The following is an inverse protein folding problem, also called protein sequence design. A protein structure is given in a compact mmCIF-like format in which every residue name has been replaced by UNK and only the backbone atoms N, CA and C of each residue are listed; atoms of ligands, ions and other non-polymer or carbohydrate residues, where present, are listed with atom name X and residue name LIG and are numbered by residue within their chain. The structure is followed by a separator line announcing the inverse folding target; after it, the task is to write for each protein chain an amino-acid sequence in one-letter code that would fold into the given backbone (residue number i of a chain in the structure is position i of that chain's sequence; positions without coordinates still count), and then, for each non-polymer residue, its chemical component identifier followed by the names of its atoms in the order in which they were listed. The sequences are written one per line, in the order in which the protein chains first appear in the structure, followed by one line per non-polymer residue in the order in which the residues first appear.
data_IF_418144528445
#
_entry.id   IF_418144528445
#
_cell.length_a   1.000
_cell.length_b   1.000
_cell.length_c   1.000
_cell.angle_alpha   90.00
_cell.angle_beta   90.00
_cell.angle_gamma   90.00
#
_symmetry.space_group_name_H-M   'P 1'
#
loop_
_entity.id
_entity.type
_entity.pdbx_description
1 polymer ?
#
# COMPACT_ATOMS: atom_id res chain seq x y z
N UNK A 1 9.37 41.21 16.13
CA UNK A 1 9.65 40.11 15.31
C UNK A 1 10.91 39.15 15.21
N UNK A 2 11.91 39.52 15.66
CA UNK A 2 13.51 38.16 15.88
C UNK A 2 13.22 37.87 16.85
N UNK A 3 12.05 38.05 18.10
CA UNK A 3 11.90 36.88 19.01
C UNK A 3 11.23 35.60 18.31
N UNK A 4 9.90 36.23 17.79
CA UNK A 4 9.26 35.06 17.25
C UNK A 4 10.10 34.03 16.05
N UNK A 5 10.68 34.45 15.36
CA UNK A 5 11.71 33.65 14.38
C UNK A 5 12.50 32.79 15.16
N UNK A 6 13.75 33.40 16.39
CA UNK A 6 13.88 32.54 16.99
C UNK A 6 13.30 31.46 17.58
N UNK A 7 12.14 31.64 17.84
CA UNK A 7 11.23 30.76 19.13
C UNK A 7 10.56 29.86 17.61
N UNK A 8 10.69 29.71 16.64
CA UNK A 8 9.46 29.09 15.43
C UNK A 8 11.03 28.17 14.84
N UNK A 9 12.19 28.99 14.95
CA UNK A 9 13.60 28.18 14.56
C UNK A 9 13.76 26.93 15.52
N UNK A 10 13.85 27.38 16.47
CA UNK A 10 14.01 26.83 18.26
C UNK A 10 13.21 24.91 17.70
N UNK A 11 11.75 25.20 17.69
CA UNK A 11 10.71 24.46 17.36
C UNK A 11 10.98 23.51 15.95
N UNK A 12 10.76 24.13 15.31
CA UNK A 12 11.06 23.26 13.75
C UNK A 12 12.76 22.55 13.83
N UNK A 13 13.79 23.11 14.02
CA UNK A 13 15.27 22.58 14.49
C UNK A 13 15.25 21.39 15.13
N UNK A 14 14.29 21.77 16.46
CA UNK A 14 14.02 20.75 17.29
C UNK A 14 13.47 19.52 16.92
N UNK A 15 12.52 19.35 16.36
CA UNK A 15 11.83 18.73 15.53
C UNK A 15 12.98 17.51 14.58
N UNK A 16 13.69 18.07 14.15
CA UNK A 16 14.66 17.79 13.04
C UNK A 16 15.71 17.23 14.06
N UNK A 17 16.06 17.11 15.45
CA UNK A 17 17.08 16.46 16.50
C UNK A 17 18.08 17.60 16.28
N UNK A 18 17.86 19.41 16.20
CA UNK A 18 18.77 20.24 16.68
C UNK A 18 18.80 20.69 18.11
N UNK A 19 18.73 19.86 19.19
CA UNK A 19 18.49 20.49 20.30
C UNK A 19 19.85 21.76 20.87
N UNK A 20 19.94 22.94 20.93
CA UNK A 20 20.68 23.86 21.39
C UNK A 20 20.67 23.78 23.01
N UNK A 21 21.29 22.80 23.52
CA UNK A 21 21.55 22.90 25.50
C UNK A 21 21.76 24.00 26.04
N UNK A 22 22.83 24.48 25.09
CA UNK A 22 23.50 25.78 25.84
C UNK A 22 22.29 26.87 25.85
N UNK A 23 21.28 27.21 24.96
CA UNK A 23 20.02 27.77 24.93
C UNK A 23 19.44 27.76 25.89
N UNK A 24 18.87 26.73 26.28
CA UNK A 24 18.21 26.54 27.29
C UNK A 24 18.51 26.21 28.71
N UNK A 25 20.36 26.40 29.00
CA UNK A 25 20.80 26.28 30.07
C UNK A 25 21.45 27.94 30.67
N UNK A 26 21.23 28.73 29.58
CA UNK A 26 21.28 29.92 30.00
C UNK A 26 19.99 30.42 30.36
N UNK A 27 18.83 30.08 30.46
CA UNK A 27 17.79 30.61 30.63
C UNK A 27 17.59 31.17 32.07
N UNK A 28 16.70 31.88 32.50
CA UNK A 28 15.96 32.44 33.60
C UNK A 28 15.96 31.30 34.60
N UNK A 29 15.46 30.06 34.03
CA UNK A 29 14.88 28.75 34.85
C UNK A 29 15.22 27.23 34.10
N UNK A 30 16.64 27.40 34.33
CA UNK A 30 17.98 25.81 33.58
C UNK A 30 16.67 24.51 33.89
N UNK A 31 16.28 24.36 34.92
CA UNK A 31 15.80 23.31 35.61
C UNK A 31 14.11 22.48 34.50
N UNK A 32 13.51 23.87 34.59
CA UNK A 32 12.10 23.83 34.61
C UNK A 32 12.23 23.47 32.63
N UNK A 33 12.69 24.31 32.18
CA UNK A 33 12.94 23.91 30.54
C UNK A 33 14.03 22.48 30.30
N UNK A 34 14.68 21.98 30.63
CA UNK A 34 15.37 21.22 30.62
C UNK A 34 14.19 19.49 30.45
N UNK A 35 13.38 20.12 31.98
CA UNK A 35 12.24 19.10 32.08
C UNK A 35 11.00 18.80 30.77
N UNK A 36 10.78 20.14 30.39
CA UNK A 36 10.07 20.76 29.31
C UNK A 36 10.58 19.72 27.89
N UNK A 37 12.03 19.67 27.53
CA UNK A 37 12.43 19.36 26.45
C UNK A 37 12.31 17.75 26.57
N UNK A 38 12.70 17.22 27.68
CA UNK A 38 12.70 15.86 27.95
C UNK A 38 11.47 15.51 27.18
N UNK A 39 9.75 16.01 28.11
CA UNK A 39 8.65 15.77 27.76
C UNK A 39 8.40 15.96 26.35
N UNK A 40 8.89 16.75 25.93
CA UNK A 40 8.77 17.25 24.50
C UNK A 40 9.08 16.37 23.34
N UNK A 41 10.22 15.36 23.79
CA UNK A 41 11.32 14.27 23.30
C UNK A 41 10.46 13.41 23.43
N UNK A 42 9.73 12.91 24.39
CA UNK A 42 9.21 11.78 24.23
C UNK A 42 7.76 11.73 23.77
N UNK A 43 7.33 13.03 24.15
CA UNK A 43 6.29 13.21 23.13
C UNK A 43 5.65 13.40 21.80
N UNK A 44 6.91 13.67 21.47
CA UNK A 44 7.15 13.54 19.84
C UNK A 44 7.24 11.79 19.03
N UNK A 45 8.37 11.41 20.43
CA UNK A 45 8.29 9.94 19.89
C UNK A 45 7.29 8.77 19.88
N UNK A 46 6.35 9.32 21.06
CA UNK A 46 5.17 8.63 20.60
C UNK A 46 4.30 8.98 19.37
N UNK A 47 4.07 10.25 19.85
CA UNK A 47 3.14 10.56 17.78
C UNK A 47 3.97 10.18 16.78
N UNK A 48 5.24 9.77 16.84
CA UNK A 48 5.93 9.39 15.85
C UNK A 48 6.05 8.31 15.12
N UNK A 49 5.95 7.62 16.52
CA UNK A 49 5.73 5.65 16.82
C UNK A 49 4.25 5.56 16.44
N UNK A 50 2.90 5.96 16.42
CA UNK A 50 1.68 6.14 16.27
C UNK A 50 1.02 6.33 14.54
N UNK A 51 2.57 7.49 14.38
CA UNK A 51 2.63 8.00 12.73
C UNK A 51 2.84 7.02 11.85
N UNK A 52 4.05 5.96 12.93
CA UNK A 52 4.89 4.65 11.83
C UNK A 52 4.18 3.49 11.92
N UNK A 53 3.69 3.63 12.98
CA UNK A 53 2.47 1.94 12.66
C UNK A 53 1.09 2.47 12.02
N UNK A 54 0.90 3.54 12.08
CA UNK A 54 -0.33 3.79 11.09
C UNK A 54 -0.19 3.99 9.78
N UNK A 55 1.35 4.49 9.02
CA UNK A 55 2.09 3.90 8.02
C UNK A 55 2.44 3.04 7.45
N UNK A 56 2.82 1.77 8.25
CA UNK A 56 3.12 0.67 8.20
C UNK A 56 1.56 0.02 8.28
N UNK A 57 0.68 -0.05 9.02
CA UNK A 57 -0.19 -0.29 9.17
C UNK A 57 -0.98 -0.10 7.73
N UNK A 58 -1.48 0.51 7.48
CA UNK A 58 -2.89 0.88 6.05
C UNK A 58 -1.54 0.68 5.02
N UNK A 59 0.00 0.98 5.10
CA UNK A 59 0.29 0.22 3.91
C UNK A 59 0.59 -0.87 3.81
N UNK A 60 0.79 -1.67 4.81
CA UNK A 60 0.88 -3.22 4.51
C UNK A 60 -0.39 -4.19 4.74
N UNK A 61 -1.81 -3.50 5.31
CA UNK A 61 -2.67 -3.90 5.06
C UNK A 61 -2.86 -3.76 3.32
N UNK A 62 -2.98 -2.41 2.91
CA UNK A 62 -3.34 -1.82 1.08
C UNK A 62 -2.27 -2.49 0.53
N UNK A 63 -0.86 -2.53 0.95
CA UNK A 63 0.05 -2.63 -0.42
C UNK A 63 -0.01 -4.51 -0.78
N UNK A 64 -0.63 -5.16 0.30
CA UNK A 64 -1.25 -6.54 0.23
C UNK A 64 -2.42 -7.15 -0.68
N UNK A 65 -3.39 -5.87 -0.66
CA UNK A 65 -4.79 -6.12 -0.88
C UNK A 65 -4.59 -5.69 -2.57
N UNK A 66 -4.61 -4.20 -2.22
CA UNK A 66 -4.50 -3.24 -3.54
C UNK A 66 -3.58 -3.75 -4.35
N UNK A 67 -2.09 -3.50 -4.24
CA UNK A 67 -0.83 -3.90 -5.01
C UNK A 67 -1.61 -4.97 -6.06
N UNK A 68 -1.87 -6.30 -5.26
CA UNK A 68 -2.47 -7.67 -6.01
C UNK A 68 -3.03 -6.88 -7.63
N UNK A 69 -4.34 -6.35 -7.08
CA UNK A 69 -5.27 -5.61 -7.75
C UNK A 69 -4.59 -4.54 -8.68
N UNK A 70 -3.76 -3.56 -8.25
CA UNK A 70 -2.84 -2.77 -9.60
C UNK A 70 -2.40 -3.67 -10.44
N UNK A 71 -1.32 -4.36 -9.90
CA UNK A 71 -0.59 -5.39 -10.52
C UNK A 71 -1.48 -6.06 -11.90
N UNK A 72 -2.90 -6.87 -11.74
CA UNK A 72 -3.21 -7.67 -12.27
C UNK A 72 -4.43 -6.18 -13.33
N UNK A 73 -4.31 -5.14 -13.00
CA UNK A 73 -5.11 -3.90 -13.46
C UNK A 73 -4.04 -3.60 -14.83
N UNK A 74 -2.57 -3.33 -13.85
CA UNK A 74 -1.21 -2.66 -14.99
C UNK A 74 -0.73 -3.96 -16.13
N UNK A 75 -1.10 -4.93 -15.63
CA UNK A 75 -0.98 -6.05 -16.60
C UNK A 75 -1.58 -6.07 -18.09
N UNK A 76 -3.16 -5.89 -17.58
CA UNK A 76 -3.88 -5.78 -18.20
C UNK A 76 -4.03 -5.16 -19.35
N UNK A 77 -3.79 -3.29 -18.86
CA UNK A 77 -3.45 -1.89 -19.41
C UNK A 77 -2.24 -2.50 -21.01
N UNK A 78 -1.06 -3.02 -20.32
CA UNK A 78 0.08 -3.14 -20.98
C UNK A 78 -0.38 -4.31 -21.63
N UNK A 79 -1.12 -5.15 -21.61
CA UNK A 79 -1.42 -6.48 -22.62
C UNK A 79 -2.23 -5.78 -24.02
N UNK A 80 -3.57 -4.84 -23.19
CA UNK A 80 -4.24 -4.28 -24.20
C UNK A 80 -3.73 -3.24 -24.94
N UNK A 81 -2.58 -2.69 -24.69
CA UNK A 81 -2.00 -2.11 -25.53
C UNK A 81 -1.06 -2.36 -26.33
N UNK A 82 -0.29 -3.44 -26.13
CA UNK A 82 0.06 -4.62 -27.01
C UNK A 82 -0.48 -5.17 -27.85
N UNK A 83 -2.15 -5.55 -27.76
CA UNK A 83 -3.21 -6.24 -28.57
C UNK A 83 -3.39 -5.35 -29.79
N UNK A 84 -3.54 -4.00 -29.63
CA UNK A 84 -4.13 -3.07 -30.28
C UNK A 84 -2.60 -2.52 -31.51
N UNK A 85 -1.17 -2.14 -31.07
CA UNK A 85 -0.13 -2.20 -31.58
C UNK A 85 -0.04 -3.43 -32.38
N UNK A 86 -0.72 -4.53 -32.53
CA UNK A 86 -0.90 -5.57 -33.48
C UNK A 86 -1.68 -5.52 -34.64
N UNK A 87 -0.73 -5.98 -36.20
CA UNK A 87 -1.55 -5.61 -37.03
C UNK A 87 -2.80 -7.32 -37.45
N UNK A 88 -4.00 -6.45 -37.96
CA UNK A 88 -5.14 -7.66 -37.76
C UNK A 88 -4.95 -8.66 -38.53
N UNK A 89 -3.90 -9.17 -39.23
CA UNK A 89 -3.82 -10.96 -39.77
C UNK A 89 -3.23 -11.84 -38.32
N UNK A 90 -2.62 -10.91 -37.56
CA UNK A 90 -1.77 -11.94 -36.34
C UNK A 90 -2.88 -12.05 -35.19
N UNK A 91 -4.10 -10.82 -35.51
CA UNK A 91 -5.20 -11.20 -34.21
C UNK A 91 -6.44 -12.34 -34.50
N UNK A 92 -6.52 -12.15 -36.11
CA UNK A 92 -7.27 -13.47 -36.05
C UNK A 92 -6.63 -15.08 -36.05
N UNK A 93 -5.91 -15.23 -36.39
CA UNK A 93 -4.91 -16.04 -36.13
C UNK A 93 -4.91 -17.21 -34.68
N UNK A 94 -4.64 -16.20 -33.61
CA UNK A 94 -4.95 -16.03 -32.08
C UNK A 94 -6.64 -16.09 -31.69
N UNK A 95 -7.12 -15.67 -32.49
CA UNK A 95 -8.66 -16.04 -32.32
C UNK A 95 -9.50 -17.07 -32.58
N UNK A 96 -8.91 -17.37 -33.61
CA UNK A 96 -9.67 -19.45 -34.29
C UNK A 96 -9.01 -20.14 -33.30
N UNK A 97 -7.68 -20.03 -32.23
CA UNK A 97 -6.80 -21.05 -31.37
C UNK A 97 -7.71 -21.30 -30.04
N UNK A 98 -8.95 -20.14 -29.63
CA UNK A 98 -9.34 -20.29 -28.50
C UNK A 98 -10.68 -20.03 -28.38
N UNK A 99 -11.22 -20.07 -28.99
CA UNK A 99 -12.60 -19.50 -28.73
C UNK A 99 -13.40 -20.82 -29.79
N UNK A 100 -14.38 -21.61 -29.25
CA UNK A 100 -15.11 -22.33 -30.13
C UNK A 100 -16.71 -21.83 -30.00
N UNK A 101 -17.45 -22.23 -31.01
CA UNK A 101 -18.88 -22.18 -31.01
C UNK A 101 -19.78 -23.20 -30.44
N UNK A 102 -19.96 -22.70 -29.51
CA UNK A 102 -21.39 -23.64 -28.85
C UNK A 102 -22.71 -23.01 -29.22
N UNK A 103 -23.42 -23.81 -29.71
CA UNK A 103 -24.78 -23.21 -30.08
C UNK A 103 -25.31 -21.91 -30.55
N UNK A 104 -24.02 -21.57 -31.36
CA UNK A 104 -24.19 -20.18 -31.86
C UNK A 104 -23.41 -18.82 -31.24
N UNK A 105 -23.40 -19.31 -29.92
CA UNK A 105 -22.27 -18.44 -28.79
C UNK A 105 -20.90 -18.43 -29.66
N UNK A 106 -20.43 -17.22 -29.15
CA UNK A 106 -18.99 -17.42 -29.14
C UNK A 106 -18.11 -17.58 -27.57
N UNK A 107 -17.95 -18.71 -27.41
CA UNK A 107 -17.51 -18.99 -26.24
C UNK A 107 -16.02 -19.17 -25.82
N UNK A 108 -15.11 -18.82 -25.06
CA UNK A 108 -14.22 -18.85 -24.33
C UNK A 108 -14.00 -19.79 -23.83
N UNK A 109 -12.77 -21.35 -24.09
CA UNK A 109 -12.23 -21.85 -23.20
C UNK A 109 -11.86 -21.78 -21.98
N UNK A 110 -12.17 -21.99 -20.90
CA UNK A 110 -11.10 -22.46 -19.71
C UNK A 110 -10.75 -23.71 -19.31
N UNK A 111 -9.32 -24.07 -19.31
CA UNK A 111 -9.26 -25.14 -18.91
C UNK A 111 -9.18 -24.94 -17.50
N UNK A 112 -10.02 -25.22 -16.38
CA UNK A 112 -9.61 -25.37 -15.06
C UNK A 112 -8.43 -26.47 -14.71
N UNK A 113 -6.90 -26.36 -13.46
CA UNK A 113 -6.80 -27.40 -13.38
C UNK A 113 -7.68 -28.01 -12.02
N UNK A 114 -8.42 -28.20 -12.00
CA UNK A 114 -9.80 -28.71 -10.62
C UNK A 114 -8.83 -29.44 -9.83
N UNK A 115 -8.39 -28.82 -8.71
CA UNK A 115 -7.41 -29.34 -7.52
C UNK A 115 -8.49 -30.64 -7.00
N UNK A 116 -8.13 -31.75 -6.50
CA UNK A 116 -8.89 -32.64 -6.35
C UNK A 116 -9.56 -32.49 -4.88
N UNK A 117 -9.85 -31.20 -4.20
CA UNK A 117 -10.28 -31.07 -3.05
C UNK A 117 -11.78 -30.55 -3.33
N UNK A 118 -12.38 -29.76 -4.37
CA UNK A 118 -13.05 -29.02 -4.97
C UNK A 118 -14.26 -30.19 -5.32
N UNK A 119 -14.07 -31.20 -5.81
CA UNK A 119 -15.40 -32.50 -6.10
C UNK A 119 -15.32 -32.87 -4.56
N UNK A 120 -14.48 -33.18 -3.71
CA UNK A 120 -15.17 -33.73 -2.13
C UNK A 120 -15.88 -33.20 -1.69
N UNK A 121 -16.29 -31.98 -2.00
CA UNK A 121 -17.44 -30.78 -0.66
C UNK A 121 -18.87 -30.89 -1.50
N UNK A 122 -19.03 -31.48 -2.77
CA UNK A 122 -20.36 -31.39 -3.39
C UNK A 122 -20.71 -33.09 -3.52
N UNK A 123 -19.85 -33.87 -2.74
CA UNK A 123 -20.48 -35.51 -2.59
C UNK A 123 -20.98 -35.92 -1.58
N UNK A 124 -20.55 -34.95 -0.79
CA UNK A 124 -20.90 -35.10 0.97
C UNK A 124 -22.05 -34.39 1.47
N UNK A 125 -22.31 -33.48 0.48
CA UNK A 125 -23.80 -32.80 0.57
C UNK A 125 -24.99 -33.44 -0.04
N UNK A 126 -24.94 -34.65 -1.11
CA UNK A 126 -25.68 -35.43 -1.38
C UNK A 126 -26.23 -36.61 -0.81
N UNK A 127 -25.55 -37.22 0.20
CA UNK A 127 -25.60 -38.47 0.44
C UNK A 127 -26.34 -38.29 1.98
N UNK A 128 -26.57 -36.95 2.37
CA UNK A 128 -27.34 -36.71 3.54
C UNK A 128 -28.91 -36.30 3.63
N UNK A 129 -29.47 -36.97 2.32
CA UNK A 129 -30.91 -36.61 2.32
C UNK A 129 -31.16 -38.76 2.21
#
# INVERSE_FOLDING_TARGET
LQGYISSLKLCFLGLLGDFDLDYYIGGKYPLTSVILLIFYVVLITILLLNLLIAMMGDTYANVKRSAKKLWHLERARVALHFQNTMPRSRRLFRFKKYWINIEGERCMQVKENVNNKQFQSTDDDANND
#
